data_IF_741335708277
#
_entry.id   IF_741335708277
#
_cell.length_a   1.000
_cell.length_b   1.000
_cell.length_c   1.000
_cell.angle_alpha   90.00
_cell.angle_beta   90.00
_cell.angle_gamma   90.00
#
_symmetry.space_group_name_H-M   'P 1'
#
loop_
_entity.id
_entity.type
_entity.pdbx_description
1 polymer ?
#
# COMPACT_ATOMS: atom_id res chain seq x y z
N UNK A 1 -2.53 -3.73 8.80
CA UNK A 1 -2.58 -5.09 8.19
C UNK A 1 -2.73 -5.33 6.70
N UNK A 2 -2.24 -6.46 5.71
CA UNK A 2 -3.10 -6.70 4.90
C UNK A 2 -4.16 -8.02 5.20
N UNK A 3 -5.43 -8.44 5.04
CA UNK A 3 -6.30 -9.48 5.32
C UNK A 3 -6.15 -10.07 3.42
N UNK A 4 -5.65 -11.86 3.84
CA UNK A 4 -6.37 -11.99 2.62
C UNK A 4 -7.60 -13.02 2.42
N UNK A 5 -8.08 -12.91 3.56
CA UNK A 5 -9.27 -13.12 3.23
C UNK A 5 -10.80 -12.63 3.63
N UNK A 6 -10.24 -11.14 4.00
CA UNK A 6 -11.22 -9.82 4.04
C UNK A 6 -11.94 -10.11 3.01
N UNK A 7 -13.55 -9.32 2.34
CA UNK A 7 -13.86 -9.45 1.38
C UNK A 7 -13.39 -7.71 0.80
N UNK A 8 -12.56 -7.24 1.25
CA UNK A 8 -12.12 -5.85 0.81
C UNK A 8 -11.02 -6.85 -0.30
N UNK A 9 -10.89 -5.97 -1.40
CA UNK A 9 -9.80 -6.02 -2.63
C UNK A 9 -8.32 -5.44 -1.68
N UNK A 10 -7.37 -6.70 -2.02
CA UNK A 10 -5.95 -6.46 -1.36
C UNK A 10 -5.56 -4.93 -2.10
N UNK A 11 -5.56 -4.67 -2.99
CA UNK A 11 -4.94 -3.43 -3.56
C UNK A 11 -6.13 -2.19 -3.10
N UNK A 12 -7.15 -2.15 -2.34
CA UNK A 12 -7.76 -1.22 -1.45
C UNK A 12 -7.14 -1.37 -0.22
N UNK A 13 -7.10 -2.22 0.27
CA UNK A 13 -6.24 -2.29 1.88
C UNK A 13 -4.97 -1.55 1.75
N UNK A 14 -4.11 -1.68 0.53
CA UNK A 14 -2.95 -0.99 0.53
C UNK A 14 -2.78 0.28 0.18
N UNK A 15 -4.14 0.93 -0.46
CA UNK A 15 -4.11 1.86 -0.52
C UNK A 15 -4.65 2.97 0.68
N UNK A 16 -5.67 2.58 1.50
CA UNK A 16 -6.21 2.85 2.52
C UNK A 16 -4.77 3.07 3.37
N UNK A 17 -3.90 1.99 3.28
CA UNK A 17 -3.04 1.68 4.37
C UNK A 17 -2.10 3.30 4.16
N UNK A 18 -1.50 2.93 3.35
CA UNK A 18 -0.84 4.41 2.49
C UNK A 18 -1.80 6.14 2.79
N UNK A 19 -2.41 5.62 2.73
CA UNK A 19 -3.34 7.22 2.88
C UNK A 19 -2.98 7.55 4.22
N UNK A 20 -3.01 6.47 5.30
CA UNK A 20 -3.65 6.71 6.33
C UNK A 20 -2.05 6.96 6.90
N UNK A 21 -0.60 6.31 6.29
CA UNK A 21 0.62 6.97 6.77
C UNK A 21 1.18 8.16 6.08
N UNK A 22 0.05 8.70 5.33
CA UNK A 22 0.29 10.19 4.92
C UNK A 22 -0.47 11.10 5.71
N UNK A 23 -1.63 10.04 6.06
CA UNK A 23 -2.63 11.31 7.42
C UNK A 23 -1.76 11.34 8.85
N UNK A 24 -0.82 10.38 9.26
CA UNK A 24 -0.31 10.39 10.66
C UNK A 24 1.09 10.76 9.90
N UNK A 25 1.54 11.51 9.13
CA UNK A 25 2.87 12.56 8.91
C UNK A 25 3.88 11.10 8.96
N UNK A 26 3.86 10.11 8.28
CA UNK A 26 4.90 9.06 8.34
C UNK A 26 5.20 9.11 7.04
N UNK A 27 4.37 9.90 6.18
CA UNK A 27 5.32 9.88 4.36
C UNK A 27 4.62 11.16 4.72
N UNK A 28 5.49 12.67 4.82
CA UNK A 28 5.35 14.18 4.61
C UNK A 28 4.78 13.86 3.32
N UNK A 29 4.29 15.21 3.15
CA UNK A 29 4.32 15.79 1.20
C UNK A 29 5.16 16.28 0.88
N UNK A 30 5.45 15.48 -0.82
CA UNK A 30 6.68 15.25 -1.46
C UNK A 30 7.84 14.40 -0.99
N UNK A 31 7.76 13.23 -0.07
CA UNK A 31 7.94 12.02 0.34
C UNK A 31 7.92 11.23 -0.66
N UNK A 32 9.49 10.45 -1.17
CA UNK A 32 8.70 9.48 -2.06
C UNK A 32 8.06 8.17 -1.47
N UNK A 33 7.20 7.80 -1.62
CA UNK A 33 6.69 6.51 -1.68
C UNK A 33 7.21 5.29 -1.63
N UNK A 34 8.04 4.06 -0.93
CA UNK A 34 8.80 3.15 -1.19
C UNK A 34 8.44 2.52 -2.33
N UNK A 35 9.47 1.82 -3.03
CA UNK A 35 9.43 1.61 -4.52
C UNK A 35 8.18 0.02 -4.75
N UNK A 36 7.85 -0.20 -5.61
CA UNK A 36 6.56 -1.22 -5.81
C UNK A 36 7.21 -2.42 -4.78
N UNK A 37 8.83 -2.72 -5.55
CA UNK A 37 10.04 -3.91 -4.59
C UNK A 37 9.79 -3.88 -2.95
N UNK A 38 9.72 -2.53 -2.36
CA UNK A 38 9.91 -2.38 -1.25
C UNK A 38 8.52 -2.75 -0.89
N UNK A 39 7.53 -2.31 -0.90
CA UNK A 39 6.13 -2.77 -0.60
C UNK A 39 5.95 -4.16 -0.99
N UNK A 40 6.66 -4.56 -1.65
CA UNK A 40 5.83 -6.06 -1.60
C UNK A 40 6.99 -7.05 -0.62
N UNK A 41 8.09 -6.46 -0.60
CA UNK A 41 9.03 -7.34 0.78
C UNK A 41 7.79 -6.94 2.00
N UNK A 42 7.77 -5.65 1.93
CA UNK A 42 6.88 -5.73 3.50
C UNK A 42 5.45 -5.84 3.36
N UNK A 43 4.85 -5.88 2.61
CA UNK A 43 3.63 -5.95 2.29
C UNK A 43 2.81 -7.84 2.09
N UNK A 44 4.08 -8.91 1.87
CA UNK A 44 3.69 -9.89 1.33
C UNK A 44 2.78 -10.61 0.36
N UNK A 45 2.93 -9.17 -0.58
CA UNK A 45 1.88 -9.58 -1.73
C UNK A 45 2.52 -9.33 -3.15
N UNK A 46 2.19 -9.10 -3.97
CA UNK A 46 2.65 -9.53 -5.50
C UNK A 46 2.70 -7.91 -6.10
N UNK A 47 3.82 -7.96 -7.07
CA UNK A 47 3.98 -6.51 -7.86
C UNK A 47 2.41 -6.03 -8.53
N UNK A 48 1.96 -7.23 -8.93
CA UNK A 48 0.34 -6.36 -9.61
C UNK A 48 -0.29 -5.68 -8.66
N UNK A 49 -0.82 -6.55 -7.19
CA UNK A 49 -1.70 -6.13 -6.37
C UNK A 49 -1.21 -4.69 -5.77
N UNK A 50 0.32 -4.38 -5.56
CA UNK A 50 0.90 -3.14 -5.27
C UNK A 50 0.60 -1.96 -6.33
N UNK A 51 1.03 -2.24 -7.79
CA UNK A 51 0.99 -1.44 -8.58
C UNK A 51 -0.80 -1.25 -8.79
N UNK A 52 -1.73 -2.00 -9.16
CA UNK A 52 -2.85 -1.69 -8.80
C UNK A 52 -3.33 -1.19 -7.46
N UNK A 53 -2.94 -0.95 -6.72
CA UNK A 53 -3.25 0.16 -5.43
C UNK A 53 -2.45 1.52 -5.54
N UNK A 54 -1.42 1.97 -6.16
CA UNK A 54 -0.80 2.82 -6.50
C UNK A 54 -1.86 3.50 -7.56
N UNK A 55 -2.38 3.10 -8.46
CA UNK A 55 -3.37 3.01 -9.74
C UNK A 55 -4.96 3.53 -9.21
N UNK A 56 -5.28 3.23 -8.09
CA UNK A 56 -6.52 3.33 -7.67
C UNK A 56 -6.94 4.82 -7.28
#
# INVERSE_FOLDING_TARGET
>A
MIDKNSPIPRYYQIAELLKEQIAVGELPNGARLPSERELCEQLGVSRMTVRQALTY
#
